data_IF_858881446088
#
_entry.id   IF_858881446088
#
_cell.length_a   1.000
_cell.length_b   1.000
_cell.length_c   1.000
_cell.angle_alpha   90.00
_cell.angle_beta   90.00
_cell.angle_gamma   90.00
#
_symmetry.space_group_name_H-M   'P 1'
#
loop_
_entity.id
_entity.type
_entity.pdbx_description
1 polymer ?
#
# COMPACT_ATOMS: atom_id res chain seq x y z
N UNK A 1 7.48 -5.89 -16.74
CA UNK A 1 6.99 -7.48 -16.24
C UNK A 1 6.66 -8.61 -16.86
N UNK A 2 6.72 -9.56 -17.70
CA UNK A 2 6.36 -10.31 -18.43
C UNK A 2 5.29 -11.39 -17.48
N UNK A 3 4.60 -11.99 -17.99
CA UNK A 3 3.54 -13.03 -17.21
C UNK A 3 4.34 -13.94 -16.05
N UNK A 4 5.64 -14.36 -16.98
CA UNK A 4 5.82 -15.48 -15.83
C UNK A 4 6.29 -14.78 -14.52
N UNK A 5 7.23 -13.60 -14.73
CA UNK A 5 7.52 -12.85 -13.64
C UNK A 5 6.37 -12.42 -12.58
N UNK A 6 5.35 -11.94 -13.42
CA UNK A 6 3.90 -11.56 -12.47
C UNK A 6 3.47 -13.08 -11.89
N UNK A 7 4.12 -13.68 -12.21
CA UNK A 7 3.22 -15.40 -11.58
C UNK A 7 4.45 -16.21 -10.43
N UNK A 8 5.27 -15.86 -10.69
CA UNK A 8 6.64 -15.98 -9.68
C UNK A 8 6.43 -15.07 -7.96
N UNK A 9 5.90 -13.79 -9.00
CA UNK A 9 6.01 -12.51 -7.57
C UNK A 9 4.57 -13.09 -6.74
N UNK A 10 3.40 -13.46 -7.47
CA UNK A 10 2.00 -13.56 -6.85
C UNK A 10 2.66 -14.74 -6.32
N UNK A 11 3.25 -16.00 -6.59
CA UNK A 11 3.32 -17.25 -5.89
C UNK A 11 4.57 -16.82 -4.35
N UNK A 12 5.76 -15.91 -5.19
CA UNK A 12 6.32 -15.58 -3.51
C UNK A 12 5.06 -15.16 -2.67
N UNK A 13 4.32 -14.11 -2.71
CA UNK A 13 3.22 -12.92 -1.79
C UNK A 13 2.30 -14.12 -1.28
N UNK A 14 1.78 -15.08 -2.12
CA UNK A 14 1.23 -16.33 -1.30
C UNK A 14 1.85 -16.51 0.10
N UNK A 15 3.45 -17.40 -0.20
CA UNK A 15 4.19 -18.08 0.90
C UNK A 15 4.00 -16.73 2.09
N UNK A 16 4.04 -16.01 1.65
CA UNK A 16 4.18 -14.71 2.69
C UNK A 16 3.17 -14.16 3.71
N UNK A 17 2.26 -15.07 3.58
CA UNK A 17 0.68 -14.82 3.96
C UNK A 17 0.35 -13.52 4.73
N UNK A 18 0.35 -12.25 3.83
CA UNK A 18 0.55 -10.73 4.03
C UNK A 18 -1.00 -10.99 3.94
N UNK A 19 -1.90 -9.90 4.53
CA UNK A 19 -3.33 -10.00 4.70
C UNK A 19 -3.85 -9.11 3.30
N UNK A 20 -2.40 -7.93 2.72
CA UNK A 20 -3.08 -6.96 1.84
C UNK A 20 -1.46 -6.50 1.18
N UNK A 21 -1.73 -5.71 0.20
CA UNK A 21 -0.78 -5.68 -0.76
C UNK A 21 -1.10 -3.78 -1.01
N UNK A 22 -0.28 -3.04 -1.29
CA UNK A 22 -0.66 -1.44 -1.53
C UNK A 22 -0.09 -1.05 -2.67
N UNK A 23 -0.92 -0.55 -3.68
CA UNK A 23 -0.31 0.51 -4.80
C UNK A 23 0.47 1.61 -4.44
N UNK A 24 0.70 2.42 -5.38
CA UNK A 24 1.52 3.77 -4.69
C UNK A 24 1.06 4.63 -5.52
N UNK A 25 0.89 5.79 -5.37
CA UNK A 25 -0.42 7.08 -6.39
C UNK A 25 0.25 7.43 -7.43
N UNK A 26 1.76 6.65 -7.68
CA UNK A 26 2.01 7.67 -9.33
C UNK A 26 2.10 5.94 -10.13
N UNK A 27 1.88 5.02 -9.39
CA UNK A 27 2.05 3.83 -10.64
C UNK A 27 0.48 3.64 -11.21
N UNK A 28 0.41 2.56 -12.31
CA UNK A 28 -0.97 2.39 -12.75
C UNK A 28 -1.05 0.82 -11.89
N UNK A 29 -2.30 0.93 -11.38
CA UNK A 29 -2.77 -0.50 -10.40
C UNK A 29 -2.67 -1.40 -11.07
N UNK A 30 -2.91 -1.40 -12.80
CA UNK A 30 -3.30 -2.06 -13.11
C UNK A 30 -2.64 -3.79 -13.03
N UNK A 31 -1.10 -3.53 -12.91
CA UNK A 31 -0.13 -4.75 -12.74
C UNK A 31 -0.41 -5.16 -11.27
N UNK A 32 -0.11 -4.47 -10.47
CA UNK A 32 -0.13 -4.94 -8.98
C UNK A 32 -1.62 -5.40 -8.20
N UNK A 33 -2.78 -5.23 -9.35
CA UNK A 33 -4.07 -5.48 -8.95
C UNK A 33 -4.12 -7.11 -9.65
N UNK A 34 -3.54 -7.29 -10.65
CA UNK A 34 -2.96 -8.62 -11.58
C UNK A 34 -2.37 -9.35 -10.56
N UNK A 35 -1.34 -9.00 -9.66
CA UNK A 35 -0.37 -9.89 -9.04
C UNK A 35 -1.36 -10.08 -7.68
N UNK A 36 -2.38 -8.85 -7.39
CA UNK A 36 -3.06 -9.33 -5.66
C UNK A 36 -3.92 -10.70 -6.20
N UNK A 37 -5.03 -10.01 -7.13
CA UNK A 37 -5.83 -10.98 -7.69
C UNK A 37 -5.14 -12.96 -8.11
N UNK A 38 -4.41 -12.76 -8.45
CA UNK A 38 -3.41 -13.92 -9.10
C UNK A 38 -3.16 -14.52 -7.22
N UNK A 39 -2.92 -13.78 -6.63
CA UNK A 39 -1.84 -14.46 -4.72
C UNK A 39 -3.41 -14.42 -4.20
N UNK A 40 -4.29 -14.35 -4.42
CA UNK A 40 -6.15 -14.08 -4.19
C UNK A 40 -5.42 -13.22 -2.74
N UNK A 41 -4.91 -12.33 -2.86
CA UNK A 41 -4.41 -11.18 -1.70
C UNK A 41 -5.16 -9.68 -1.86
N UNK A 42 -5.81 -8.98 -0.61
CA UNK A 42 -6.30 -7.61 -0.93
C UNK A 42 -5.64 -6.60 -1.44
N UNK A 43 -6.18 -6.22 -2.85
CA UNK A 43 -5.30 -4.71 -2.65
C UNK A 43 -6.15 -3.78 -1.66
N UNK A 44 -5.54 -3.18 -0.85
CA UNK A 44 -5.97 -2.19 -0.47
C UNK A 44 -6.36 -0.86 -1.20
N UNK A 45 -7.79 -0.48 -0.60
CA UNK A 45 -8.23 0.89 -1.25
C UNK A 45 -7.21 2.27 -1.52
N UNK A 46 -6.01 2.28 -0.11
CA UNK A 46 -5.98 2.89 -0.19
C UNK A 46 -4.13 3.07 -0.74
N UNK A 47 -3.76 4.17 -1.36
CA UNK A 47 -2.60 4.21 -1.98
C UNK A 47 -1.58 4.83 -0.83
N UNK A 48 0.05 4.07 -1.29
CA UNK A 48 0.78 4.88 -0.64
C UNK A 48 1.42 5.69 -1.15
N UNK A 49 2.01 6.94 -0.52
CA UNK A 49 3.12 7.77 -1.13
C UNK A 49 4.49 7.17 -1.01
N UNK A 50 5.21 6.89 -2.42
CA UNK A 50 6.12 6.89 -2.21
C UNK A 50 7.19 8.08 -2.72
N UNK A 51 7.00 8.27 -3.78
CA UNK A 51 8.00 9.29 -4.82
C UNK A 51 7.83 10.85 -4.52
N UNK A 52 6.84 11.37 -2.74
CA UNK A 52 6.39 12.74 -3.29
C UNK A 52 4.95 13.01 -1.75
N UNK A 53 5.04 13.96 -2.08
CA UNK A 53 3.81 14.63 -0.94
C UNK A 53 2.44 14.48 -1.69
N UNK A 54 1.36 14.14 -0.55
CA UNK A 54 0.46 14.98 -1.34
C UNK A 54 -0.28 16.18 -1.74
N UNK A 55 -1.71 16.56 -2.43
CA UNK A 55 -1.54 17.49 -2.97
C UNK A 55 -1.24 19.25 -1.96
N UNK A 56 -1.40 19.98 -2.20
CA UNK A 56 -1.51 21.60 -1.49
C UNK A 56 -2.91 21.13 -0.96
N UNK A 57 -2.88 21.35 0.56
CA UNK A 57 -4.19 21.46 1.55
C UNK A 57 -4.51 20.02 1.80
N UNK A 58 -3.88 18.91 1.78
CA UNK A 58 -4.35 17.70 2.40
C UNK A 58 -3.08 17.71 3.43
N UNK A 59 -3.59 16.38 4.66
CA UNK A 59 -3.17 15.32 5.43
C UNK A 59 -1.89 14.80 5.06
N UNK A 60 -1.57 14.93 3.68
CA UNK A 60 -0.17 14.52 3.49
C UNK A 60 0.82 15.06 2.54
N UNK A 61 0.08 16.86 2.78
CA UNK A 61 1.25 18.09 2.39
C UNK A 61 2.44 18.08 2.65
N UNK A 62 2.86 17.43 3.62
CA UNK A 62 3.93 17.85 4.54
C UNK A 62 4.39 16.26 5.02
N UNK A 63 5.96 16.41 4.73
CA UNK A 63 6.51 14.77 5.08
C UNK A 63 6.02 13.84 6.31
N UNK A 64 5.53 14.55 7.45
CA UNK A 64 5.21 14.30 8.66
C UNK A 64 3.67 13.79 8.43
N UNK A 65 2.94 14.68 7.64
CA UNK A 65 1.72 13.72 7.55
C UNK A 65 1.93 12.87 6.28
N UNK A 66 2.43 12.58 5.23
CA UNK A 66 2.56 11.97 4.22
C UNK A 66 2.91 10.41 5.21
N UNK A 67 4.10 10.61 6.00
CA UNK A 67 4.44 9.04 6.83
C UNK A 67 3.11 8.72 7.80
N UNK A 68 2.86 9.95 8.60
CA UNK A 68 1.43 9.14 9.30
C UNK A 68 0.58 8.45 8.17
N UNK A 69 0.35 9.04 7.04
CA UNK A 69 -0.84 8.89 6.33
C UNK A 69 -0.60 7.33 6.08
N UNK A 70 0.94 6.52 5.55
CA UNK A 70 1.30 5.59 5.25
C UNK A 70 1.38 4.41 6.08
N UNK A 71 1.70 4.79 7.50
CA UNK A 71 1.46 4.33 8.63
C UNK A 71 0.23 3.77 9.09
N UNK A 72 -0.62 4.70 8.79
CA UNK A 72 -2.37 4.12 9.30
C UNK A 72 -2.72 3.13 8.39
N UNK A 73 -2.38 3.78 7.11
CA UNK A 73 -3.00 3.11 5.38
C UNK A 73 -2.31 1.55 5.98
N UNK A 74 -1.01 1.46 6.16
CA UNK A 74 -0.43 0.02 6.90
C UNK A 74 -0.93 -0.59 7.69
N UNK A 75 -1.17 -0.12 9.06
CA UNK A 75 -1.36 -0.56 10.21
C UNK A 75 -2.70 -1.34 10.00
N UNK A 76 -3.64 -0.14 9.20
CA UNK A 76 -4.99 -1.25 9.23
C UNK A 76 -4.68 -2.27 7.90
N UNK A 77 -4.49 -2.06 7.24
CA UNK A 77 -4.50 -3.22 6.02
C UNK A 77 -3.73 -4.47 6.46
N UNK A 78 -2.83 -4.35 7.72
CA UNK A 78 -2.40 -5.54 8.03
C UNK A 78 -3.62 -6.30 9.20
N UNK A 79 -4.45 -5.26 9.71
CA UNK A 79 -5.29 -5.84 10.78
C UNK A 79 -5.26 -4.95 12.14
N UNK A 80 -4.63 -3.84 12.09
CA UNK A 80 -3.48 -3.21 13.61
C UNK A 80 -5.08 -2.21 13.22
N UNK A 81 -4.84 -1.27 14.59
CA UNK A 81 -5.67 -0.25 14.73
C UNK A 81 -4.80 1.25 14.23
N UNK A 82 -5.21 2.19 13.69
CA UNK A 82 -3.99 3.47 13.83
C UNK A 82 -5.10 4.45 15.09
N UNK A 83 -3.95 4.16 15.78
CA UNK A 83 -4.05 5.61 16.74
C UNK A 83 -3.75 6.82 16.06
N UNK A 84 -4.40 7.88 16.86
CA UNK A 84 -3.54 9.47 16.32
C UNK A 84 -2.89 9.23 17.40
N UNK A 85 -1.23 10.09 17.28
CA UNK A 85 -0.25 10.08 17.62
C UNK A 85 -0.92 11.43 18.72
N UNK A 86 -0.60 10.75 19.83
CA UNK A 86 -1.51 11.85 21.31
C UNK A 86 0.27 12.37 21.56
N UNK A 87 0.17 13.83 21.12
CA UNK A 87 1.54 14.27 21.94
C UNK A 87 1.32 14.70 23.49
N UNK A 88 1.98 14.36 24.32
CA UNK A 88 2.19 14.66 25.67
C UNK A 88 2.40 16.33 25.97
#
# INVERSE_FOLDING_TARGET
PTAAQLRDLAAEIRKTGVPTIFAETSANDRTIGNVAREANVKLAPEKLLADGLGKPNTPTSTYIGMINYNTCAIVLGLGGKCLPFAEK
#
